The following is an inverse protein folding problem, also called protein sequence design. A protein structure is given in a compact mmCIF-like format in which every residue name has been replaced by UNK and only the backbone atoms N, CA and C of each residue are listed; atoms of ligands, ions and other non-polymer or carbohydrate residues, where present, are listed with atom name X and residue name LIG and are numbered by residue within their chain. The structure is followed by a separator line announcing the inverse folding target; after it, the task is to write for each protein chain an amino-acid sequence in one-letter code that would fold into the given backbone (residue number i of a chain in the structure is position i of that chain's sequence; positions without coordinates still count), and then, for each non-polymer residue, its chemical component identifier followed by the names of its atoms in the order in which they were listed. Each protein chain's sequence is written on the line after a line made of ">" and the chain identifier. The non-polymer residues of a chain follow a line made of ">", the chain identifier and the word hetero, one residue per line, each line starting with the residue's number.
data_IF_935481095438
#
_entry.id   IF_935481095438
#
_cell.length_a   1.000
_cell.length_b   1.000
_cell.length_c   1.000
_cell.angle_alpha   90.00
_cell.angle_beta   90.00
_cell.angle_gamma   90.00
#
_symmetry.space_group_name_H-M   'P 1'
#
loop_
_entity.id
_entity.type
_entity.pdbx_description
1 polymer ?
#
# COMPACT_ATOMS: atom_id res chain seq x y z
N UNK A 1 48.88 30.45 59.14
CA UNK A 1 47.60 30.95 58.52
C UNK A 1 47.21 30.80 57.29
N UNK A 2 47.14 29.58 56.35
CA UNK A 2 46.76 29.26 55.48
C UNK A 2 45.07 29.11 55.01
N UNK A 3 44.39 30.54 54.26
CA UNK A 3 42.91 30.38 53.82
C UNK A 3 42.97 29.53 53.00
N UNK A 4 42.07 28.71 52.53
CA UNK A 4 41.82 27.50 51.92
C UNK A 4 40.64 28.20 51.01
N UNK A 5 39.92 28.54 49.91
CA UNK A 5 38.87 28.54 49.29
C UNK A 5 38.33 28.18 48.39
N UNK A 6 37.21 26.81 48.88
CA UNK A 6 36.29 25.68 48.66
C UNK A 6 35.70 26.52 46.95
N UNK A 7 35.55 26.81 45.75
CA UNK A 7 35.19 26.60 44.34
C UNK A 7 33.94 25.06 44.74
N UNK A 8 33.04 25.34 45.28
CA UNK A 8 31.45 24.88 44.67
C UNK A 8 31.42 25.10 43.30
N UNK A 9 31.77 24.12 42.28
CA UNK A 9 31.14 24.03 40.98
C UNK A 9 29.92 23.22 40.74
N UNK A 10 28.83 24.31 40.52
CA UNK A 10 27.24 23.73 40.68
C UNK A 10 27.93 23.03 38.63
N UNK A 11 27.35 21.68 38.90
CA UNK A 11 27.35 21.06 37.52
C UNK A 11 26.02 21.29 37.31
N UNK A 12 25.12 22.16 36.22
CA UNK A 12 24.06 22.35 35.87
C UNK A 12 23.40 21.23 34.56
N UNK A 13 23.03 20.23 35.44
CA UNK A 13 22.69 18.96 34.30
C UNK A 13 21.63 19.37 33.68
N UNK A 14 21.58 19.99 32.46
CA UNK A 14 20.47 19.89 31.52
C UNK A 14 20.05 18.29 31.08
N UNK A 15 19.09 18.01 31.95
CA UNK A 15 18.39 17.41 31.79
C UNK A 15 17.56 17.70 30.35
N UNK A 16 18.44 17.02 29.31
CA UNK A 16 17.18 16.91 27.72
C UNK A 16 16.09 15.94 28.03
N UNK A 17 14.95 15.79 28.63
CA UNK A 17 13.89 15.53 28.61
C UNK A 17 13.23 15.33 26.74
N UNK A 18 13.67 14.18 26.29
CA UNK A 18 13.09 13.98 25.45
C UNK A 18 11.20 13.87 25.34
N UNK A 19 11.05 14.75 24.64
CA UNK A 19 9.44 15.24 24.71
C UNK A 19 9.34 14.17 23.39
N UNK A 20 8.33 12.92 24.28
CA UNK A 20 7.74 12.28 23.27
C UNK A 20 6.56 13.01 22.64
N UNK A 21 7.13 13.15 21.24
CA UNK A 21 6.55 13.85 20.35
C UNK A 21 4.79 13.61 20.01
N UNK A 22 4.23 13.67 21.73
CA UNK A 22 2.37 13.76 21.79
C UNK A 22 1.99 15.61 22.01
N UNK A 23 1.16 15.90 20.84
CA UNK A 23 0.61 17.01 21.04
C UNK A 23 -0.35 17.28 22.36
N UNK A 24 -0.28 18.21 22.90
CA UNK A 24 -0.77 18.16 24.26
C UNK A 24 -2.20 18.40 24.09
N UNK A 25 -3.45 18.03 24.49
CA UNK A 25 -5.01 18.22 24.53
C UNK A 25 -5.20 19.63 24.52
N UNK A 26 -4.61 20.54 25.18
CA UNK A 26 -5.10 21.85 24.58
C UNK A 26 -4.79 22.30 23.23
N UNK A 27 -3.93 21.87 23.04
CA UNK A 27 -3.00 22.46 21.59
C UNK A 27 -3.96 21.45 20.29
N UNK A 28 -4.25 20.18 20.55
CA UNK A 28 -5.37 19.57 20.07
C UNK A 28 -6.19 20.50 19.85
N UNK A 29 -7.16 20.92 20.80
CA UNK A 29 -8.65 21.59 21.44
C UNK A 29 -8.36 22.81 19.93
N UNK A 30 -7.01 23.86 20.12
CA UNK A 30 -6.77 24.89 19.38
C UNK A 30 -6.42 24.08 18.00
N UNK A 31 -6.21 23.55 17.93
CA UNK A 31 -5.74 23.08 16.00
C UNK A 31 -7.64 22.50 15.42
N UNK A 32 -8.51 21.92 16.39
CA UNK A 32 -9.12 21.46 16.10
C UNK A 32 -10.32 22.51 15.51
N UNK A 33 -10.06 24.19 16.04
CA UNK A 33 -11.27 25.20 15.74
C UNK A 33 -10.45 25.71 14.55
N UNK A 34 -9.53 25.27 13.41
CA UNK A 34 -8.91 25.94 12.57
C UNK A 34 -9.78 25.85 11.27
N UNK A 35 -9.77 26.82 10.35
CA UNK A 35 -10.24 26.86 9.03
C UNK A 35 -10.18 24.90 8.34
N UNK A 36 -10.68 24.74 7.40
CA UNK A 36 -10.65 23.40 6.39
C UNK A 36 -9.39 24.11 5.80
N UNK A 37 -9.21 23.50 5.14
CA UNK A 37 -7.73 23.89 4.44
C UNK A 37 -7.57 23.07 2.92
N UNK A 38 -8.16 24.01 2.04
CA UNK A 38 -8.43 23.87 0.41
C UNK A 38 -7.13 23.10 -0.48
N UNK A 39 -6.86 22.20 -0.98
CA UNK A 39 -5.49 21.55 -1.49
C UNK A 39 -6.29 21.22 -2.88
N UNK A 40 -4.87 21.78 -3.84
CA UNK A 40 -5.59 21.50 -5.10
C UNK A 40 -4.94 20.44 -5.91
N UNK A 41 -5.98 19.52 -6.32
CA UNK A 41 -5.37 17.79 -6.74
C UNK A 41 -5.37 18.15 -8.14
N UNK A 42 -5.38 16.68 -8.77
CA UNK A 42 -5.39 16.56 -10.28
C UNK A 42 -7.20 16.36 -10.43
N UNK A 43 -8.01 16.09 -9.63
CA UNK A 43 -9.47 15.95 -10.20
C UNK A 43 -10.12 16.97 -9.10
N UNK A 44 -9.52 18.32 -9.32
CA UNK A 44 -10.33 19.28 -8.27
C UNK A 44 -9.79 19.61 -7.10
N UNK A 45 -10.34 20.65 -6.19
CA UNK A 45 -10.31 21.03 -4.79
C UNK A 45 -9.98 19.96 -3.96
N UNK A 46 -9.53 19.56 -3.25
CA UNK A 46 -10.21 19.15 -2.14
C UNK A 46 -9.79 19.85 -0.60
N UNK A 47 -10.98 20.15 0.06
CA UNK A 47 -11.51 20.28 1.41
C UNK A 47 -11.14 19.09 2.52
N UNK A 48 -10.39 19.78 3.24
CA UNK A 48 -9.09 19.21 4.37
C UNK A 48 -9.88 19.49 5.90
N UNK A 49 -10.64 18.76 6.52
CA UNK A 49 -10.51 19.44 7.86
C UNK A 49 -9.78 19.28 8.88
N UNK A 50 -9.61 20.59 9.95
CA UNK A 50 -8.36 20.49 10.44
C UNK A 50 -8.06 19.15 10.97
N UNK A 51 -6.91 19.26 12.00
CA UNK A 51 -6.53 18.01 12.29
C UNK A 51 -7.06 18.28 13.99
N UNK A 52 -7.93 16.87 14.07
CA UNK A 52 -8.56 16.54 15.43
C UNK A 52 -10.02 17.20 15.45
N UNK A 53 -10.52 17.49 14.38
CA UNK A 53 -11.57 18.50 14.44
C UNK A 53 -12.98 17.31 14.64
N UNK A 54 -12.25 16.00 14.52
CA UNK A 54 -13.22 14.79 15.04
C UNK A 54 -12.17 13.86 15.74
N UNK A 55 -12.65 12.90 16.96
CA UNK A 55 -11.99 11.93 17.71
C UNK A 55 -11.77 10.89 17.02
N UNK A 56 -10.26 10.54 16.82
CA UNK A 56 -9.78 9.49 16.29
C UNK A 56 -10.47 8.33 17.13
N UNK A 57 -10.83 7.30 16.71
CA UNK A 57 -11.95 6.09 17.20
C UNK A 57 -11.34 5.00 16.29
N UNK A 58 -10.73 4.02 17.57
CA UNK A 58 -10.43 2.35 16.93
C UNK A 58 -11.66 1.98 16.63
N UNK A 59 -11.88 1.14 15.28
CA UNK A 59 -13.16 0.11 15.59
C UNK A 59 -12.74 -0.26 14.21
N UNK A 60 -12.00 -1.79 14.82
CA UNK A 60 -11.70 -2.50 14.13
C UNK A 60 -12.92 -3.72 13.49
N UNK A 61 -12.69 -3.37 12.01
CA UNK A 61 -13.91 -4.62 11.80
C UNK A 61 -13.60 -6.03 12.37
N UNK A 62 -14.96 -6.69 12.32
CA UNK A 62 -14.95 -8.31 12.42
C UNK A 62 -15.16 -9.12 11.18
N UNK A 63 -14.51 -9.69 10.61
CA UNK A 63 -14.79 -10.52 9.52
C UNK A 63 -15.65 -11.75 10.02
N UNK A 64 -16.50 -12.10 9.23
CA UNK A 64 -17.61 -13.21 9.25
C UNK A 64 -17.66 -13.89 8.15
N UNK A 65 -16.80 -13.61 7.33
CA UNK A 65 -16.83 -14.83 6.22
C UNK A 65 -18.29 -14.31 5.03
N UNK A 66 -17.86 -14.94 3.54
CA UNK A 66 -18.93 -14.81 3.15
C UNK A 66 -19.90 -16.34 3.14
N UNK A 67 -21.18 -15.79 3.27
CA UNK A 67 -22.15 -16.68 3.15
C UNK A 67 -22.67 -17.42 2.04
N UNK A 68 -22.78 -19.14 1.81
CA UNK A 68 -22.55 -19.87 0.48
C UNK A 68 -23.43 -18.77 -0.76
N UNK A 69 -23.05 -18.80 -1.77
CA UNK A 69 -23.89 -17.91 -3.00
C UNK A 69 -23.57 -16.97 -3.12
N UNK A 70 -22.98 -16.21 -2.13
CA UNK A 70 -22.71 -14.20 -1.82
C UNK A 70 -21.57 -13.99 -2.44
N UNK A 71 -21.67 -12.82 -3.06
CA UNK A 71 -20.24 -12.45 -3.89
C UNK A 71 -20.44 -10.97 -3.53
N UNK A 72 -19.50 -10.04 -3.82
CA UNK A 72 -18.96 -8.66 -4.19
C UNK A 72 -20.15 -8.26 -5.26
N UNK A 73 -20.41 -7.06 -5.17
CA UNK A 73 -21.03 -6.52 -6.29
C UNK A 73 -20.80 -5.19 -7.15
N UNK A 74 -20.60 -5.85 -8.12
CA UNK A 74 -20.20 -4.75 -9.48
C UNK A 74 -21.20 -4.17 -10.15
N UNK A 75 -20.64 -3.18 -10.86
CA UNK A 75 -21.94 -2.27 -11.48
C UNK A 75 -22.50 -3.15 -12.74
N UNK A 76 -23.47 -2.60 -13.18
CA UNK A 76 -24.62 -2.90 -14.66
C UNK A 76 -23.87 -3.42 -15.33
N UNK A 77 -23.78 -4.45 -15.79
CA UNK A 77 -22.64 -4.63 -17.38
C UNK A 77 -21.87 -6.01 -17.00
N UNK A 78 -21.49 -6.25 -15.41
CA UNK A 78 -20.39 -6.80 -14.80
C UNK A 78 -20.77 -8.18 -13.88
N UNK A 79 -20.33 -9.41 -14.38
CA UNK A 79 -20.13 -10.47 -13.16
C UNK A 79 -19.36 -10.87 -12.26
N UNK A 80 -19.56 -11.19 -11.06
CA UNK A 80 -18.43 -11.25 -10.42
C UNK A 80 -18.54 -13.02 -9.73
N UNK A 81 -17.49 -13.81 -10.10
CA UNK A 81 -17.33 -15.25 -9.54
C UNK A 81 -16.08 -15.62 -8.81
N UNK A 82 -16.23 -16.40 -8.10
CA UNK A 82 -15.29 -16.92 -7.06
C UNK A 82 -14.10 -17.55 -8.65
N UNK A 83 -13.06 -16.58 -8.61
CA UNK A 83 -11.79 -17.70 -9.03
C UNK A 83 -11.25 -19.12 -8.34
N UNK A 84 -10.86 -18.76 -6.97
CA UNK A 84 -10.14 -19.26 -6.13
C UNK A 84 -10.20 -19.20 -4.90
N UNK A 85 -10.50 -20.67 -3.98
CA UNK A 85 -10.55 -20.44 -2.65
C UNK A 85 -9.61 -21.04 -1.93
N UNK A 86 -10.15 -21.43 -0.68
CA UNK A 86 -8.76 -22.49 0.37
C UNK A 86 -7.56 -21.93 0.42
N UNK A 87 -7.45 -20.61 0.13
CA UNK A 87 -6.21 -19.45 0.82
C UNK A 87 -6.01 -19.63 2.16
N UNK A 88 -4.97 -19.53 2.50
CA UNK A 88 -4.72 -18.32 3.82
C UNK A 88 -4.24 -17.12 3.47
N UNK A 89 -4.60 -15.99 3.89
CA UNK A 89 -4.73 -14.90 3.32
C UNK A 89 -4.03 -14.15 2.16
N UNK A 90 -4.37 -14.68 1.05
CA UNK A 90 -4.61 -14.48 -0.23
C UNK A 90 -3.99 -13.06 -0.33
N UNK A 91 -2.55 -12.14 -0.16
CA UNK A 91 -2.61 -10.90 -0.27
C UNK A 91 -2.59 -10.43 -1.33
N UNK A 92 -1.42 -11.04 -2.37
CA UNK A 92 -1.34 -10.75 -3.55
C UNK A 92 -1.11 -11.54 -4.92
N UNK A 93 -1.65 -11.16 -5.78
CA UNK A 93 -1.56 -12.47 -7.13
C UNK A 93 -0.63 -11.41 -8.54
N UNK A 94 0.19 -12.33 -9.09
CA UNK A 94 1.33 -12.05 -9.46
C UNK A 94 0.93 -12.94 -11.04
N UNK A 95 0.81 -12.31 -12.56
CA UNK A 95 0.65 -13.45 -13.00
C UNK A 95 1.89 -12.72 -14.03
N UNK A 96 2.91 -14.26 -14.62
CA UNK A 96 3.63 -13.97 -15.09
C UNK A 96 3.86 -14.38 -16.60
N UNK A 97 4.74 -13.97 -17.41
CA UNK A 97 4.83 -14.00 -18.77
C UNK A 97 4.26 -14.89 -19.72
N UNK A 98 3.95 -15.95 -18.62
CA UNK A 98 3.64 -17.50 -19.32
C UNK A 98 2.11 -17.34 -19.11
N UNK A 99 1.64 -16.93 -18.27
CA UNK A 99 0.61 -16.76 -17.42
C UNK A 99 -0.16 -17.53 -16.29
N UNK A 100 0.96 -18.22 -15.81
CA UNK A 100 1.06 -18.28 -14.93
C UNK A 100 0.39 -17.72 -13.61
N UNK A 101 -0.28 -17.99 -12.62
CA UNK A 101 -0.87 -16.42 -11.28
C UNK A 101 -0.07 -17.22 -10.39
N UNK A 102 0.57 -16.48 -9.91
CA UNK A 102 1.41 -16.55 -8.76
C UNK A 102 0.62 -16.16 -7.47
N UNK A 103 0.05 -16.68 -6.21
CA UNK A 103 -0.63 -15.91 -5.49
C UNK A 103 0.25 -16.45 -3.85
N UNK A 104 0.76 -15.02 -2.99
CA UNK A 104 1.26 -15.10 -2.03
C UNK A 104 0.28 -15.10 -0.96
N UNK A 105 0.32 -16.29 0.03
CA UNK A 105 -0.24 -16.31 1.07
C UNK A 105 0.26 -15.72 2.60
N UNK A 106 -0.01 -14.12 2.94
CA UNK A 106 0.92 -14.12 4.10
C UNK A 106 0.31 -12.75 4.67
N UNK A 107 0.46 -12.64 5.79
CA UNK A 107 -0.33 -11.97 6.93
C UNK A 107 0.24 -11.54 7.95
N UNK A 108 -0.39 -10.41 8.95
CA UNK A 108 0.66 -10.01 10.14
C UNK A 108 0.40 -10.80 11.25
N UNK A 109 -0.58 -11.64 11.35
CA UNK A 109 -0.71 -13.04 12.49
C UNK A 109 -0.76 -14.01 12.02
N UNK A 110 -0.51 -15.32 12.28
CA UNK A 110 -0.79 -16.75 11.33
C UNK A 110 -0.78 -16.54 10.14
N UNK A 111 -0.29 -17.01 9.27
CA UNK A 111 -0.16 -17.46 7.53
C UNK A 111 0.91 -18.80 7.53
N UNK A 112 0.44 -19.01 5.93
CA UNK A 112 1.49 -19.95 5.67
C UNK A 112 2.44 -19.74 5.20
N UNK A 113 3.24 -18.06 4.58
CA UNK A 113 4.26 -17.32 4.50
C UNK A 113 4.72 -18.05 3.31
N UNK A 114 3.75 -18.59 2.39
CA UNK A 114 4.35 -19.34 1.27
C UNK A 114 3.88 -18.45 -0.44
N UNK A 115 4.17 -19.11 -1.47
CA UNK A 115 3.78 -18.90 -2.89
C UNK A 115 3.14 -20.11 -3.60
N UNK A 116 1.42 -19.80 -3.80
CA UNK A 116 0.94 -20.86 -4.47
C UNK A 116 0.78 -20.53 -5.79
N UNK A 117 1.07 -21.52 -6.52
CA UNK A 117 0.93 -21.44 -8.32
C UNK A 117 -0.40 -21.90 -8.78
N UNK A 118 -0.86 -21.26 -9.66
CA UNK A 118 -2.03 -22.14 -10.53
C UNK A 118 -1.37 -21.88 -11.67
N UNK A 119 -1.74 -22.84 -12.83
CA UNK A 119 -1.33 -23.50 -13.94
C UNK A 119 -2.75 -23.64 -14.72
N UNK A 120 -3.24 -22.60 -16.14
CA UNK A 120 -3.88 -23.40 -16.68
C UNK A 120 -3.35 -23.60 -18.03
N UNK A 121 -3.44 -25.04 -18.31
CA UNK A 121 -2.86 -26.04 -19.15
C UNK A 121 -3.52 -25.53 -20.93
N UNK A 122 -4.92 -25.70 -20.84
CA UNK A 122 -5.48 -25.85 -21.75
C UNK A 122 -5.91 -24.65 -22.57
N UNK A 123 -5.73 -23.28 -21.31
CA UNK A 123 -6.04 -21.94 -21.78
C UNK A 123 -7.71 -22.08 -21.79
N UNK A 124 -8.41 -22.51 -21.28
CA UNK A 124 -9.94 -22.06 -21.25
C UNK A 124 -10.15 -21.06 -19.95
N UNK A 125 -9.03 -20.84 -19.35
CA UNK A 125 -9.77 -19.65 -18.65
C UNK A 125 -9.35 -20.07 -16.96
N UNK A 126 -9.63 -21.57 -17.36
CA UNK A 126 -9.73 -22.29 -15.44
C UNK A 126 -8.11 -23.02 -15.22
N UNK A 127 -7.98 -23.02 -13.64
CA UNK A 127 -6.44 -23.93 -13.66
C UNK A 127 -7.03 -25.31 -13.16
N UNK A 128 -5.87 -26.10 -14.02
CA UNK A 128 -5.73 -27.61 -13.65
C UNK A 128 -4.96 -27.52 -12.40
N UNK A 129 -3.77 -26.71 -12.39
CA UNK A 129 -3.25 -27.34 -11.60
C UNK A 129 -2.66 -26.16 -10.50
N UNK A 130 -2.87 -26.50 -9.24
CA UNK A 130 -2.99 -25.83 -8.28
C UNK A 130 -1.73 -26.46 -7.27
N UNK A 131 -0.49 -25.43 -7.39
CA UNK A 131 0.66 -26.23 -6.45
C UNK A 131 1.33 -25.35 -5.42
N UNK A 132 1.94 -25.71 -4.24
CA UNK A 132 2.71 -25.17 -3.26
C UNK A 132 4.06 -24.65 -4.18
N UNK A 133 4.40 -23.58 -4.75
CA UNK A 133 5.53 -23.13 -5.79
C UNK A 133 7.05 -23.30 -4.39
N UNK A 134 6.35 -22.23 -3.30
CA UNK A 134 7.43 -22.22 -2.43
C UNK A 134 7.11 -22.16 -1.21
N UNK A 135 7.78 -22.45 -0.03
CA UNK A 135 6.87 -22.34 1.18
C UNK A 135 8.32 -21.80 2.49
N UNK A 136 7.97 -21.60 3.40
CA UNK A 136 8.64 -21.06 4.83
C UNK A 136 9.16 -19.75 4.29
N UNK A 137 8.71 -18.62 3.73
CA UNK A 137 9.48 -17.24 3.25
C UNK A 137 8.75 -16.71 4.48
N UNK A 138 9.50 -15.45 4.67
CA UNK A 138 9.70 -14.12 5.41
C UNK A 138 8.68 -13.15 5.69
N UNK A 139 6.90 -13.39 5.87
CA UNK A 139 6.23 -12.58 5.29
C UNK A 139 6.44 -12.34 3.94
N UNK A 140 6.27 -13.00 2.92
CA UNK A 140 6.21 -12.66 1.34
C UNK A 140 5.05 -11.77 0.37
N UNK A 141 5.68 -10.71 -0.49
CA UNK A 141 4.49 -9.64 -0.68
C UNK A 141 4.68 -9.97 -2.55
N UNK A 142 5.89 -8.81 -2.59
CA UNK A 142 5.87 -8.58 -4.42
C UNK A 142 6.53 -9.41 -4.99
N UNK A 143 6.46 -9.52 -6.18
CA UNK A 143 6.85 -11.14 -7.30
C UNK A 143 7.18 -10.42 -8.33
N UNK A 144 8.14 -11.17 -8.75
CA UNK A 144 8.41 -10.63 -10.42
C UNK A 144 9.60 -11.50 -11.04
N UNK A 145 9.15 -11.84 -11.99
CA UNK A 145 9.79 -12.72 -13.55
C UNK A 145 10.84 -11.73 -14.08
N UNK A 146 11.99 -12.09 -13.88
CA UNK A 146 12.57 -11.00 -14.87
C UNK A 146 13.66 -11.71 -15.34
N UNK A 147 13.72 -11.80 -16.95
CA UNK A 147 14.82 -12.78 -17.47
C UNK A 147 14.67 -14.01 -16.97
N UNK A 148 15.93 -14.90 -16.73
CA UNK A 148 16.10 -16.44 -15.91
C UNK A 148 15.99 -16.45 -14.97
N UNK A 149 15.06 -15.34 -14.34
CA UNK A 149 14.96 -15.13 -12.56
C UNK A 149 13.66 -14.92 -11.90
N UNK A 150 13.52 -15.45 -10.76
CA UNK A 150 12.26 -15.18 -9.80
C UNK A 150 12.42 -14.26 -9.03
N UNK A 151 11.96 -13.56 -8.36
CA UNK A 151 11.98 -12.33 -7.78
C UNK A 151 10.85 -12.26 -6.45
N UNK A 152 11.51 -12.49 -5.13
CA UNK A 152 10.74 -12.45 -3.88
C UNK A 152 10.99 -11.45 -3.02
N UNK A 153 9.87 -10.25 -2.67
CA UNK A 153 10.13 -9.49 -2.18
C UNK A 153 9.63 -10.40 -0.72
N UNK A 154 10.91 -10.78 0.42
CA UNK A 154 9.84 -10.55 1.70
C UNK A 154 10.16 -9.13 2.48
N UNK A 155 9.42 -9.29 3.89
CA UNK A 155 9.91 -8.32 4.95
C UNK A 155 11.02 -7.87 5.43
N UNK A 156 12.22 -8.41 5.24
CA UNK A 156 13.35 -8.60 5.46
C UNK A 156 15.02 -8.57 4.55
N UNK A 157 14.23 -8.40 2.91
CA UNK A 157 14.96 -8.10 1.57
C UNK A 157 14.34 -9.14 0.51
N UNK A 158 14.80 -8.70 -0.45
CA UNK A 158 14.74 -8.88 -2.35
C UNK A 158 15.07 -10.15 -1.83
N UNK A 159 14.83 -11.15 -2.62
CA UNK A 159 15.54 -12.50 -3.19
C UNK A 159 15.30 -12.69 -4.21
N UNK A 160 16.55 -13.70 -5.48
CA UNK A 160 16.11 -13.59 -6.46
C UNK A 160 16.99 -15.07 -6.46
N UNK A 161 15.65 -15.81 -7.13
CA UNK A 161 15.78 -17.53 -7.61
C UNK A 161 15.94 -17.88 -9.04
N UNK A 162 17.32 -18.70 -9.29
CA UNK A 162 17.17 -19.22 -10.88
C UNK A 162 15.58 -19.74 -11.39
N UNK A 163 14.89 -19.48 -12.27
CA UNK A 163 13.84 -19.76 -12.56
C UNK A 163 13.70 -19.74 -14.37
N UNK A 164 13.96 -20.99 -14.82
CA UNK A 164 13.92 -21.43 -16.20
C UNK A 164 12.87 -22.93 -16.41
N UNK A 165 12.43 -22.22 -17.37
CA UNK A 165 11.16 -23.46 -17.80
C UNK A 165 10.34 -23.74 -16.99
N UNK A 166 9.96 -22.23 -16.58
CA UNK A 166 8.59 -22.15 -15.85
C UNK A 166 8.38 -23.23 -15.08
N UNK A 167 9.08 -23.71 -13.87
CA UNK A 167 8.83 -25.24 -12.79
C UNK A 167 7.70 -24.78 -12.28
N UNK A 168 6.84 -25.75 -11.40
CA UNK A 168 5.85 -25.70 -10.49
C UNK A 168 6.27 -25.79 -9.37
N UNK A 169 7.71 -25.79 -8.97
CA UNK A 169 8.21 -26.13 -7.99
C UNK A 169 9.37 -24.98 -7.73
N UNK A 170 9.87 -24.12 -6.83
CA UNK A 170 10.59 -23.51 -6.61
C UNK A 170 11.74 -24.28 -5.64
N UNK A 171 13.08 -24.96 -6.12
CA UNK A 171 13.87 -25.88 -5.24
C UNK A 171 15.18 -25.45 -5.17
N UNK A 172 15.42 -24.23 -6.39
CA UNK A 172 16.81 -23.43 -6.34
C UNK A 172 17.13 -22.74 -5.20
N UNK A 173 18.30 -22.74 -4.60
CA UNK A 173 18.84 -22.11 -3.91
C UNK A 173 18.64 -20.24 -4.06
N UNK A 174 18.11 -19.61 -3.35
CA UNK A 174 18.13 -18.00 -3.09
C UNK A 174 19.40 -17.27 -3.28
N UNK A 175 19.58 -16.13 -3.61
CA UNK A 175 20.18 -14.77 -3.68
C UNK A 175 19.49 -13.84 -3.05
N UNK A 176 20.18 -13.56 -1.66
CA UNK A 176 19.40 -12.27 -1.16
C UNK A 176 20.36 -10.88 -2.11
N UNK A 177 19.92 -10.40 -2.93
CA UNK A 177 20.51 -8.88 -3.06
C UNK A 177 20.37 -8.21 -3.12
N UNK A 178 19.33 -8.21 -1.93
CA UNK A 178 18.83 -6.22 -1.44
C UNK A 178 18.53 -7.03 0.18
N UNK A 179 19.19 -6.56 1.29
CA UNK A 179 18.42 -6.20 2.53
C UNK A 179 17.62 -5.08 3.02
N UNK A 180 16.28 -5.04 3.35
CA UNK A 180 15.41 -4.23 3.64
C UNK A 180 15.04 -4.13 5.40
N UNK A 181 14.49 -2.92 5.74
CA UNK A 181 14.59 -2.66 7.21
C UNK A 181 13.02 -3.49 7.67
N UNK A 182 13.68 -4.51 8.94
CA UNK A 182 12.31 -5.38 9.22
C UNK A 182 12.57 -5.36 10.40
N UNK A 183 13.55 -4.86 11.21
CA UNK A 183 13.43 -5.18 12.92
C UNK A 183 13.01 -4.32 13.55
N UNK A 184 12.53 -4.61 15.08
CA UNK A 184 11.75 -4.05 15.80
C UNK A 184 10.11 -3.71 15.46
N UNK A 185 9.60 -2.31 15.78
CA UNK A 185 8.00 -2.38 15.53
C UNK A 185 8.11 -2.31 13.86
N UNK A 186 7.24 -2.74 12.86
CA UNK A 186 7.36 -3.27 11.67
C UNK A 186 5.75 -3.11 11.27
N UNK A 187 5.37 -1.80 11.46
CA UNK A 187 3.78 -1.56 11.21
C UNK A 187 3.29 -2.05 9.95
N UNK A 188 4.50 -1.07 8.98
CA UNK A 188 3.82 -1.51 7.38
C UNK A 188 5.34 -2.92 6.82
N UNK A 189 5.10 -4.06 6.78
CA UNK A 189 5.52 -5.30 6.79
C UNK A 189 6.06 -5.28 4.99
N UNK A 190 5.11 -5.51 4.52
CA UNK A 190 4.93 -5.11 3.13
C UNK A 190 6.19 -4.70 2.17
N UNK A 191 6.32 -5.66 1.20
CA UNK A 191 7.55 -5.02 0.26
C UNK A 191 6.71 -5.40 -1.28
N UNK A 192 6.14 -4.46 -2.03
CA UNK A 192 5.99 -4.77 -3.54
C UNK A 192 7.18 -4.28 -4.31
N UNK A 193 7.43 -4.86 -5.69
CA UNK A 193 8.48 -4.97 -6.46
C UNK A 193 7.67 -4.64 -7.67
N UNK A 194 8.31 -4.07 -8.59
CA UNK A 194 8.05 -3.68 -10.42
C UNK A 194 9.27 -3.63 -10.96
N UNK A 195 9.29 -4.00 -12.35
CA UNK A 195 10.15 -3.70 -12.73
C UNK A 195 9.86 -2.46 -14.04
N UNK A 196 11.13 -1.60 -14.23
CA UNK A 196 10.67 -0.87 -15.41
C UNK A 196 10.26 -2.12 -16.76
N UNK A 197 9.59 -0.50 -17.63
CA UNK A 197 9.10 -1.84 -19.14
C UNK A 197 10.79 -2.06 -19.71
N UNK A 198 12.02 -1.13 -19.63
CA UNK A 198 12.66 -2.16 -20.06
C UNK A 198 13.17 -3.10 -19.42
N UNK A 199 13.00 -3.74 -18.21
CA UNK A 199 13.56 -4.73 -17.37
C UNK A 199 15.47 -4.20 -16.67
N UNK A 200 15.33 -3.03 -16.96
CA UNK A 200 16.96 -2.55 -16.56
C UNK A 200 16.84 -2.35 -15.20
N UNK A 201 15.39 -2.11 -14.58
CA UNK A 201 15.38 -1.66 -13.03
C UNK A 201 14.69 -2.21 -12.43
N UNK A 202 14.45 -2.82 -10.89
CA UNK A 202 13.61 -2.98 -9.88
C UNK A 202 13.06 -1.78 -9.02
N UNK A 203 12.02 -1.73 -8.99
CA UNK A 203 11.36 -0.49 -8.01
C UNK A 203 11.05 -1.30 -6.57
N UNK A 204 11.54 -0.98 -5.72
CA UNK A 204 10.81 -1.67 -4.26
C UNK A 204 10.03 -0.63 -3.01
N UNK A 205 9.02 -1.21 -2.71
CA UNK A 205 8.50 -0.30 -2.07
C UNK A 205 8.87 -0.89 -0.44
N UNK A 206 8.78 0.42 -0.03
CA UNK A 206 9.13 -0.17 1.74
C UNK A 206 8.39 1.08 2.37
N UNK A 207 7.22 0.19 3.17
CA UNK A 207 6.18 1.24 4.16
C UNK A 207 7.00 1.90 5.63
N UNK A 208 6.72 2.80 5.83
CA UNK A 208 7.22 3.50 7.29
C UNK A 208 7.13 2.23 8.56
N UNK A 209 8.43 2.33 9.26
CA UNK A 209 7.45 1.17 10.75
C UNK A 209 6.81 1.57 11.25
N UNK A 210 6.18 2.42 11.52
CA UNK A 210 5.72 4.01 12.55
C UNK A 210 4.41 4.24 12.16
N UNK A 211 3.65 5.13 13.00
CA UNK A 211 2.59 6.34 12.01
C UNK A 211 2.78 7.45 11.80
N UNK A 212 3.61 7.91 12.25
CA UNK A 212 4.55 9.15 12.02
C UNK A 212 5.93 9.53 12.85
N UNK A 213 6.26 8.39 12.74
CA UNK A 213 8.13 8.64 13.04
C UNK A 213 8.04 8.56 14.93
N UNK A 214 7.25 7.74 15.51
CA UNK A 214 7.07 7.77 17.00
C UNK A 214 8.32 7.16 18.18
N UNK A 215 8.64 6.38 16.98
CA UNK A 215 9.58 5.25 17.86
C UNK A 215 10.89 6.03 16.73
N UNK A 216 11.28 6.98 16.29
CA UNK A 216 12.27 7.86 16.52
C UNK A 216 12.74 7.92 14.62
N UNK A 217 13.00 9.19 14.15
CA UNK A 217 13.57 8.73 12.73
C UNK A 217 14.50 8.39 12.38
N UNK A 218 15.75 7.65 13.08
CA UNK A 218 16.73 6.53 13.23
C UNK A 218 15.98 5.02 12.53
N UNK A 219 14.68 4.79 12.86
CA UNK A 219 14.28 3.71 12.83
C UNK A 219 13.85 3.75 11.25
N UNK A 220 13.55 5.15 11.02
CA UNK A 220 12.92 5.71 9.67
C UNK A 220 13.63 4.80 8.48
N UNK A 221 14.84 5.08 8.56
CA UNK A 221 15.75 4.62 7.69
C UNK A 221 15.70 4.14 6.35
N UNK A 222 15.32 4.08 4.98
CA UNK A 222 15.00 2.94 3.94
C UNK A 222 13.41 3.12 4.21
N UNK A 223 13.01 4.10 4.89
CA UNK A 223 11.56 3.55 4.74
C UNK A 223 10.19 4.70 4.78
N UNK A 224 9.08 4.62 4.17
CA UNK A 224 8.09 5.32 3.71
C UNK A 224 9.09 5.87 2.18
N UNK A 225 9.41 5.06 1.50
CA UNK A 225 10.48 5.35 0.67
C UNK A 225 9.68 4.51 -0.31
N UNK A 226 10.35 4.17 -2.20
CA UNK A 226 10.39 3.96 -3.23
C UNK A 226 11.92 3.78 -3.35
N UNK A 227 12.40 2.62 -3.18
CA UNK A 227 14.23 2.25 -3.52
C UNK A 227 13.95 1.90 -5.15
N UNK A 228 15.24 2.23 -5.84
CA UNK A 228 15.67 1.87 -7.46
C UNK A 228 17.00 0.88 -7.08
N UNK A 229 16.74 0.36 -7.79
CA UNK A 229 17.47 -0.94 -8.24
C UNK A 229 18.27 -1.55 -9.22
N UNK A 230 19.27 -1.89 -9.47
CA UNK A 230 19.87 -2.74 -10.48
C UNK A 230 19.07 -4.23 -9.88
N UNK A 231 18.88 -5.11 -11.37
CA UNK A 231 18.31 -6.47 -11.35
C UNK A 231 19.05 -7.70 -10.38
N UNK A 232 20.29 -7.30 -10.47
CA UNK A 232 21.31 -8.14 -9.56
C UNK A 232 21.43 -7.46 -8.37
N UNK A 233 21.01 -6.51 -7.34
CA UNK A 233 20.73 -5.49 -6.42
C UNK A 233 21.25 -4.46 -6.03
N UNK A 234 22.22 -4.47 -7.41
CA UNK A 234 23.27 -3.33 -7.11
C UNK A 234 22.61 -1.72 -7.56
N UNK A 235 23.25 -0.95 -7.41
CA UNK A 235 23.13 0.81 -7.59
C UNK A 235 21.92 1.24 -6.62
N UNK A 236 21.22 0.99 -5.44
CA UNK A 236 20.61 1.32 -4.89
C UNK A 236 20.48 2.66 -4.50
N UNK A 237 19.18 3.17 -4.54
CA UNK A 237 18.93 4.74 -4.81
C UNK A 237 17.53 5.02 -4.35
N UNK A 238 17.40 6.02 -3.10
CA UNK A 238 16.03 6.33 -3.17
C UNK A 238 15.05 6.97 -4.27
N UNK A 239 14.20 6.40 -4.80
CA UNK A 239 13.71 6.86 -5.71
C UNK A 239 12.91 8.10 -5.64
N UNK A 240 11.86 7.96 -4.40
CA UNK A 240 11.30 8.96 -4.04
C UNK A 240 11.04 8.77 -2.66
N UNK A 241 10.54 9.46 -1.87
CA UNK A 241 10.50 9.24 -0.08
C UNK A 241 9.62 10.49 0.21
N UNK A 242 9.44 10.16 1.77
CA UNK A 242 8.23 10.51 2.51
C UNK A 242 6.37 9.78 1.78
N UNK A 243 6.35 9.17 1.54
CA UNK A 243 5.34 7.92 0.89
C UNK A 243 5.14 7.24 2.05
N UNK A 244 4.32 7.22 3.00
CA UNK A 244 3.89 6.65 4.37
C UNK A 244 3.61 4.98 4.27
N UNK A 245 3.07 4.96 3.38
CA UNK A 245 2.92 3.30 3.14
C UNK A 245 2.97 3.16 1.87
N UNK A 246 3.76 3.23 0.95
CA UNK A 246 2.98 3.01 -0.72
C UNK A 246 3.13 1.30 -1.34
N UNK A 247 2.10 0.77 -1.83
CA UNK A 247 2.11 -0.67 -1.47
C UNK A 247 1.45 -0.89 -3.18
N UNK A 248 0.88 -0.91 -3.23
CA UNK A 248 0.47 -0.91 -5.15
C UNK A 248 1.28 0.36 -5.95
N UNK A 249 1.54 -0.97 -6.83
CA UNK A 249 2.61 0.04 -8.03
C UNK A 249 2.33 -0.50 -9.74
N UNK A 250 2.24 0.63 -10.52
CA UNK A 250 2.26 0.04 -11.99
C UNK A 250 2.73 1.14 -12.87
N UNK A 251 2.86 1.08 -13.55
CA UNK A 251 2.75 1.78 -14.93
C UNK A 251 2.28 2.48 -15.67
N UNK A 252 1.40 3.90 -15.85
CA UNK A 252 0.95 4.50 -16.29
C UNK A 252 1.13 4.38 -17.96
N UNK A 253 0.47 3.60 -18.83
CA UNK A 253 0.48 2.97 -20.10
C UNK A 253 0.50 4.28 -20.99
N UNK A 254 0.30 5.51 -20.89
CA UNK A 254 0.27 6.36 -21.72
C UNK A 254 1.69 7.34 -21.77
N UNK A 255 2.40 7.30 -20.47
CA UNK A 255 3.41 7.97 -20.24
C UNK A 255 4.39 7.94 -19.56
N UNK A 256 4.52 5.89 -19.61
CA UNK A 256 5.84 5.08 -18.59
C UNK A 256 6.09 5.85 -17.35
N UNK A 257 5.10 6.81 -16.99
CA UNK A 257 5.39 7.26 -15.19
C UNK A 257 4.99 6.52 -14.18
N UNK A 258 5.53 6.12 -12.97
CA UNK A 258 5.39 5.01 -12.20
C UNK A 258 4.26 5.60 -11.15
N UNK A 259 3.12 4.67 -11.18
CA UNK A 259 2.47 5.45 -9.90
C UNK A 259 2.19 4.26 -8.42
N UNK A 260 1.76 4.86 -7.19
CA UNK A 260 1.31 3.95 -6.35
C UNK A 260 0.29 4.53 -5.52
N UNK A 261 -0.35 3.56 -4.77
CA UNK A 261 -1.03 3.53 -3.63
C UNK A 261 -0.48 4.20 -2.57
N UNK A 262 -1.41 5.00 -1.75
CA UNK A 262 -0.46 5.13 -0.30
C UNK A 262 -1.58 5.08 0.58
N UNK A 263 -1.02 4.46 1.91
CA UNK A 263 -1.57 3.96 2.94
C UNK A 263 -1.50 5.33 3.73
N UNK A 264 -2.09 6.52 3.91
CA UNK A 264 -1.54 7.52 4.91
C UNK A 264 -1.60 7.35 6.25
N UNK A 265 -1.44 8.48 7.24
CA UNK A 265 -1.26 8.54 8.87
C UNK A 265 -2.48 8.31 9.43
N UNK A 266 -2.66 8.20 10.26
CA UNK A 266 -3.86 7.99 11.12
C UNK A 266 -3.68 8.64 12.59
N UNK A 267 -4.72 8.93 13.36
CA UNK A 267 -4.76 9.54 14.61
C UNK A 267 -4.83 10.84 14.72
N UNK A 268 -5.10 11.86 13.08
CA UNK A 268 -5.95 13.17 12.79
C UNK A 268 -7.42 13.27 12.94
N UNK A 269 -8.01 12.10 13.24
CA UNK A 269 -9.53 12.37 13.16
C UNK A 269 -9.72 11.44 12.33
N UNK A 270 -11.47 11.44 12.26
CA UNK A 270 -11.97 10.34 11.20
C UNK A 270 -11.91 10.98 9.56
N UNK A 271 -11.72 11.78 9.00
CA UNK A 271 -11.56 12.19 7.50
C UNK A 271 -10.05 12.82 7.18
N UNK A 272 -9.07 12.47 8.39
CA UNK A 272 -7.55 13.15 8.03
C UNK A 272 -6.85 11.83 8.51
N UNK A 273 -6.21 11.12 7.68
CA UNK A 273 -5.43 12.02 6.03
C UNK A 273 -6.09 11.08 5.06
N UNK A 274 -6.74 11.90 4.09
CA UNK A 274 -6.75 10.55 2.80
C UNK A 274 -6.12 9.92 2.18
N UNK A 275 -6.11 8.51 2.15
CA UNK A 275 -5.66 7.89 1.42
C UNK A 275 -5.21 8.41 -0.13
N UNK A 276 -4.18 8.26 -0.71
CA UNK A 276 -4.16 8.84 -2.40
C UNK A 276 -3.74 7.90 -3.38
N UNK A 277 -4.09 7.84 -4.68
CA UNK A 277 -3.00 7.43 -5.62
C UNK A 277 -2.25 8.49 -6.18
N UNK A 278 -0.80 8.40 -6.28
CA UNK A 278 -0.23 9.28 -7.34
C UNK A 278 1.13 9.08 -7.88
N UNK A 279 1.00 9.80 -9.25
CA UNK A 279 2.83 9.38 -10.10
C UNK A 279 3.70 9.98 -9.42
N UNK A 280 4.42 8.86 -9.33
CA UNK A 280 5.90 8.93 -8.75
C UNK A 280 7.10 9.24 -8.99
N UNK A 281 7.46 10.37 -8.69
CA UNK A 281 8.92 12.03 -9.45
C UNK A 281 10.11 11.47 -8.80
N UNK A 282 10.90 11.21 -9.69
CA UNK A 282 12.44 10.92 -9.18
C UNK A 282 12.91 11.98 -8.11
N UNK A 283 13.37 11.34 -7.00
CA UNK A 283 13.51 12.45 -6.27
C UNK A 283 12.43 13.46 -5.59
N UNK A 284 11.57 12.95 -5.55
CA UNK A 284 10.38 13.71 -5.26
C UNK A 284 10.24 13.59 -3.43
N UNK A 285 9.76 14.00 -2.78
CA UNK A 285 9.21 14.28 -1.41
C UNK A 285 7.70 14.31 -1.29
N UNK A 286 7.05 13.43 -0.86
CA UNK A 286 5.30 13.37 -0.50
C UNK A 286 5.03 13.53 0.59
N UNK A 287 6.12 13.87 1.54
CA UNK A 287 5.65 15.07 3.39
C UNK A 287 5.84 14.04 4.33
N UNK A 288 5.16 12.79 4.59
CA UNK A 288 5.62 12.38 5.91
C UNK A 288 7.42 11.99 6.27
N UNK A 289 7.85 11.82 7.71
CA UNK A 289 6.41 12.58 8.97
C UNK A 289 5.96 14.07 8.36
N UNK A 290 7.16 14.53 8.12
CA UNK A 290 6.44 16.28 8.46
C UNK A 290 5.83 17.01 8.03
N UNK A 291 4.76 16.78 7.05
CA UNK A 291 3.85 17.14 6.21
C UNK A 291 2.86 15.90 5.75
N UNK A 292 1.47 16.29 5.84
CA UNK A 292 0.54 15.39 4.67
C UNK A 292 0.01 16.00 4.06
N UNK A 293 -0.59 15.20 2.99
CA UNK A 293 -1.03 15.76 1.69
C UNK A 293 -0.66 17.07 1.06
N UNK A 294 1.14 17.15 0.91
CA UNK A 294 1.56 17.93 0.49
C UNK A 294 2.14 18.88 1.57
N UNK A 295 2.45 19.91 1.31
CA UNK A 295 2.90 20.73 2.43
C UNK A 295 1.87 21.18 3.77
N UNK A 296 1.12 20.30 4.29
CA UNK A 296 0.58 20.79 5.15
C UNK A 296 1.25 20.59 6.45
N UNK A 297 1.86 20.98 7.93
CA UNK A 297 3.00 20.41 8.85
C UNK A 297 1.94 19.88 9.44
N UNK A 298 2.53 18.39 10.00
CA UNK A 298 2.29 17.49 10.74
C UNK A 298 2.32 18.24 11.89
N UNK A 299 1.06 17.84 12.76
CA UNK A 299 1.04 19.04 14.05
C UNK A 299 2.34 18.45 15.01
N UNK A 300 2.39 17.15 15.20
CA UNK A 300 3.13 15.73 16.13
C UNK A 300 4.64 16.68 15.62
N UNK A 301 5.02 17.31 14.26
CA UNK A 301 6.15 17.34 13.90
C UNK A 301 6.38 18.93 14.53
N UNK A 302 5.54 19.47 14.54
CA UNK A 302 5.91 21.04 14.84
C UNK A 302 6.80 21.75 13.86
N UNK A 303 6.54 21.59 12.71
CA UNK A 303 7.52 22.60 12.11
C UNK A 303 8.88 21.93 11.83
N UNK A 304 9.08 20.64 12.16
CA UNK A 304 10.58 20.05 11.61
C UNK A 304 10.79 19.91 10.14
N UNK A 305 12.06 20.06 9.76
CA UNK A 305 12.21 20.08 7.81
C UNK A 305 11.42 21.12 7.05
N UNK A 306 11.49 22.33 7.73
CA UNK A 306 10.54 23.39 7.01
C UNK A 306 11.12 23.04 5.05
N UNK A 307 12.48 22.98 5.05
CA UNK A 307 13.43 22.42 3.80
C UNK A 307 12.42 21.34 3.19
N UNK A 308 12.10 20.63 3.87
CA UNK A 308 11.55 19.37 2.90
C UNK A 308 9.92 19.26 2.88
N UNK A 309 9.02 20.34 4.00
CA UNK A 309 7.92 20.02 3.85
C UNK A 309 7.60 21.42 2.90
N UNK A 310 8.78 22.35 2.40
CA UNK A 310 8.59 23.75 1.18
C UNK A 310 8.69 22.44 -0.13
N UNK A 311 8.89 21.77 -0.21
CA UNK A 311 9.65 20.62 -1.50
C UNK A 311 7.97 19.72 -1.31
N UNK A 312 7.25 19.38 -0.97
CA UNK A 312 6.89 18.06 -0.73
C UNK A 312 5.89 18.75 -1.88
N UNK A 313 5.59 17.34 -2.39
CA UNK A 313 4.14 17.08 -3.70
C UNK A 313 3.44 17.03 -3.31
N UNK A 314 1.82 17.59 -3.80
CA UNK A 314 0.66 17.25 -3.22
C UNK A 314 0.27 15.89 -4.46
N UNK A 315 -0.24 15.03 -3.48
CA UNK A 315 -0.49 13.78 -4.09
C UNK A 315 -1.79 14.27 -5.18
N UNK A 316 -1.46 13.37 -6.80
CA UNK A 316 -2.84 13.61 -7.74
C UNK A 316 -4.00 13.28 -7.17
N UNK A 317 -4.30 12.05 -6.56
CA UNK A 317 -5.89 11.96 -6.40
C UNK A 317 -5.86 11.25 -4.90
N UNK A 318 -7.04 11.70 -4.23
CA UNK A 318 -7.87 11.26 -2.67
C UNK A 318 -8.56 10.08 -3.31
N UNK A 319 -8.32 9.32 -2.19
CA UNK A 319 -9.29 8.11 -2.61
C UNK A 319 -10.25 7.86 -1.32
N UNK A 320 -10.23 8.38 -0.35
CA UNK A 320 -10.78 8.59 0.81
C UNK A 320 -9.69 8.28 2.44
N UNK A 321 -10.35 8.91 3.19
CA UNK A 321 -9.68 8.87 4.63
C UNK A 321 -9.67 7.37 5.08
N UNK A 322 -8.38 6.77 5.67
CA UNK A 322 -8.00 5.54 6.58
C UNK A 322 -8.67 4.10 5.55
N UNK A 323 -8.98 4.62 4.31
CA UNK A 323 -9.56 3.51 3.58
C UNK A 323 -8.44 2.37 3.05
N UNK A 324 -7.37 2.12 3.94
CA UNK A 324 -6.05 1.63 3.74
C UNK A 324 -6.33 0.82 2.28
N UNK A 325 -5.65 1.95 1.26
CA UNK A 325 -5.79 1.87 -0.40
C UNK A 325 -4.10 1.30 -0.27
N UNK A 326 -4.41 -0.49 -1.25
CA UNK A 326 -3.19 -1.33 -1.08
C UNK A 326 -2.98 -1.26 -2.44
N UNK A 327 -3.84 -2.28 -2.91
CA UNK A 327 -4.05 -2.58 -4.57
C UNK A 327 -3.93 -1.66 -5.60
N UNK A 328 -2.97 -1.60 -6.62
CA UNK A 328 -3.18 -0.74 -7.85
C UNK A 328 -2.82 -1.48 -8.90
N UNK A 329 -3.45 -1.48 -10.39
CA UNK A 329 -3.71 -1.55 -11.38
C UNK A 329 -3.99 -0.60 -12.08
N UNK A 330 -3.62 -0.65 -13.48
CA UNK A 330 -3.82 0.15 -14.66
C UNK A 330 -4.39 -0.83 -15.26
N UNK A 331 -6.01 -0.87 -16.09
CA UNK A 331 -6.61 -1.66 -16.79
C UNK A 331 -6.19 -1.27 -18.37
N UNK A 332 -5.42 -1.90 -18.94
CA UNK A 332 -4.72 -1.58 -20.19
C UNK A 332 -5.54 -2.67 -21.52
N UNK A 333 -6.46 -3.54 -21.36
CA UNK A 333 -7.48 -4.43 -21.48
C UNK A 333 -8.09 -3.84 -22.48
N UNK A 334 -9.62 -4.71 -23.71
CA UNK A 334 -10.63 -4.01 -24.34
C UNK A 334 -11.90 -4.60 -23.91
N UNK A 335 -11.70 -5.58 -22.91
CA UNK A 335 -12.98 -6.37 -22.43
C UNK A 335 -13.53 -5.94 -21.28
N UNK A 336 -12.94 -4.73 -20.36
CA UNK A 336 -14.30 -3.77 -19.85
C UNK A 336 -14.81 -2.65 -20.81
N UNK A 337 -15.99 -1.89 -20.66
CA UNK A 337 -16.16 -0.79 -21.06
C UNK A 337 -15.39 0.47 -21.13
N UNK A 338 -15.26 0.91 -22.52
CA UNK A 338 -14.12 2.11 -22.98
C UNK A 338 -13.65 2.93 -21.60
N UNK A 339 -14.68 2.96 -21.11
CA UNK A 339 -14.55 4.09 -19.70
C UNK A 339 -13.30 3.99 -18.95
N UNK A 340 -13.33 2.40 -18.73
CA UNK A 340 -12.49 1.84 -17.39
C UNK A 340 -10.88 1.77 -18.36
N UNK A 341 -10.65 2.10 -19.79
CA UNK A 341 -9.41 1.92 -20.31
C UNK A 341 -8.39 2.97 -20.12
N UNK A 342 -7.07 2.39 -19.58
CA UNK A 342 -6.15 3.12 -19.11
C UNK A 342 -6.66 3.90 -17.96
N UNK A 343 -7.68 3.88 -16.88
CA UNK A 343 -7.72 4.44 -15.52
C UNK A 343 -7.22 2.81 -14.75
N UNK A 344 -7.48 3.30 -13.35
CA UNK A 344 -6.68 2.90 -12.31
C UNK A 344 -7.45 1.78 -11.34
N UNK A 345 -7.50 0.93 -11.13
CA UNK A 345 -8.49 0.60 -10.20
C UNK A 345 -7.72 0.05 -8.90
N UNK A 346 -8.09 0.30 -7.44
CA UNK A 346 -6.98 0.66 -6.23
C UNK A 346 -8.10 -0.23 -5.29
N UNK A 347 -8.09 -1.52 -4.67
CA UNK A 347 -8.34 -2.23 -3.35
C UNK A 347 -7.82 -1.31 -2.43
N UNK A 348 -9.09 -1.35 -1.46
CA UNK A 348 -8.75 -0.52 -0.47
C UNK A 348 -9.38 -1.52 0.79
N UNK A 349 -8.64 -2.06 1.66
CA UNK A 349 -8.41 -2.79 2.77
C UNK A 349 -9.53 -2.78 4.08
N UNK A 350 -9.49 -1.40 3.83
CA UNK A 350 -10.79 -0.96 4.79
C UNK A 350 -10.48 -0.58 6.34
N UNK A 351 -10.49 0.49 7.02
CA UNK A 351 -10.34 1.57 8.06
C UNK A 351 -10.33 0.23 9.07
N UNK A 352 -9.24 1.01 10.19
CA UNK A 352 -9.82 0.67 11.73
C UNK A 352 -9.45 1.82 12.54
N UNK A 353 -9.12 2.82 11.77
CA UNK A 353 -9.06 4.35 12.62
C UNK A 353 -10.39 5.60 12.58
N UNK A 354 -11.49 4.70 12.53
CA UNK A 354 -12.53 5.87 12.03
C UNK A 354 -13.74 5.15 12.73
N UNK A 355 -14.74 5.81 12.89
CA UNK A 355 -15.75 5.94 13.83
C UNK A 355 -16.60 5.20 12.93
N UNK A 356 -17.42 5.55 11.86
CA UNK A 356 -17.47 4.48 10.85
C UNK A 356 -16.92 3.90 9.84
N UNK A 357 -16.89 2.84 9.54
CA UNK A 357 -15.73 1.85 8.71
C UNK A 357 -15.69 2.26 7.15
N UNK A 358 -14.40 2.73 6.56
CA UNK A 358 -14.66 3.27 5.43
C UNK A 358 -13.81 2.25 4.75
N UNK A 359 -13.53 2.77 3.24
CA UNK A 359 -13.01 1.34 2.19
C UNK A 359 -13.68 0.43 2.20
N UNK A 360 -13.23 -1.27 2.68
CA UNK A 360 -13.89 -2.54 2.13
C UNK A 360 -14.44 -2.77 0.59
N UNK A 361 -13.83 -1.97 -0.10
CA UNK A 361 -14.02 -2.54 -1.47
C UNK A 361 -13.08 -1.82 -2.83
N UNK A 362 -13.32 -2.22 -4.18
CA UNK A 362 -12.02 -1.63 -5.13
C UNK A 362 -12.75 -0.31 -5.40
N UNK A 363 -12.07 0.52 -6.01
CA UNK A 363 -12.52 1.86 -6.37
C UNK A 363 -11.49 2.09 -7.83
N UNK A 364 -12.62 2.70 -8.88
CA UNK A 364 -11.71 2.86 -9.89
C UNK A 364 -11.44 4.60 -10.38
N UNK A 365 -10.63 5.30 -10.73
CA UNK A 365 -9.48 6.71 -10.89
C UNK A 365 -9.93 6.52 -12.36
N UNK A 366 -10.91 7.23 -13.30
CA UNK A 366 -10.79 7.48 -14.14
C UNK A 366 -9.69 8.64 -15.09
N UNK A 367 -9.04 7.84 -15.83
CA UNK A 367 -7.78 8.41 -16.94
C UNK A 367 -8.70 9.05 -18.13
N UNK A 368 -7.48 10.19 -18.76
CA UNK A 368 -7.57 10.39 -20.01
C UNK A 368 -6.01 11.30 -20.54
N UNK A 369 -6.00 10.74 -21.64
CA UNK A 369 -4.54 11.30 -22.42
C UNK A 369 -3.38 11.22 -20.94
N UNK A 370 -3.21 10.19 -20.53
CA UNK A 370 -2.60 9.67 -19.36
C UNK A 370 -2.36 10.33 -18.00
N UNK A 371 -3.81 11.19 -17.76
CA UNK A 371 -3.98 11.96 -16.62
C UNK A 371 -4.97 11.38 -15.64
N UNK A 372 -4.95 11.81 -14.57
CA UNK A 372 -6.83 11.66 -13.95
C UNK A 372 -7.42 12.53 -14.15
N UNK A 373 -8.59 11.78 -14.47
CA UNK A 373 -9.94 12.59 -15.61
C UNK A 373 -11.27 13.11 -14.70
N UNK A 374 -11.19 12.22 -13.25
CA UNK A 374 -12.46 12.50 -12.69
C UNK A 374 -11.90 11.88 -11.48
N UNK A 375 -13.06 12.35 -10.14
CA UNK A 375 -13.13 11.83 -8.90
C UNK A 375 -12.84 10.14 -8.58
N UNK A 376 -12.86 9.27 -8.28
CA UNK A 376 -12.93 7.81 -7.80
C UNK A 376 -14.02 7.46 -7.63
N UNK A 377 -14.14 6.25 -8.66
CA UNK A 377 -15.74 5.90 -8.40
C UNK A 377 -16.06 4.69 -7.74
N UNK A 378 -16.94 4.30 -6.87
CA UNK A 378 -17.77 2.76 -6.70
C UNK A 378 -17.06 1.83 -7.28
N UNK A 379 -16.26 0.48 -7.94
CA UNK A 379 -16.45 -0.70 -8.64
C UNK A 379 -16.94 -2.03 -8.08
N UNK A 380 -15.84 -2.20 -7.07
CA UNK A 380 -16.33 -3.23 -6.62
C UNK A 380 -16.81 -3.34 -4.76
N UNK A 381 -18.03 -3.30 -4.76
CA UNK A 381 -18.49 -3.37 -2.72
C UNK A 381 -19.29 -4.40 -2.72
N UNK A 382 -19.65 -4.68 -1.40
CA UNK A 382 -20.72 -5.52 -1.13
C UNK A 382 -19.55 -6.18 -0.10
N UNK A 383 -18.59 -5.72 0.37
CA UNK A 383 -17.60 -6.40 1.35
C UNK A 383 -18.41 -6.36 3.02
N UNK A 384 -19.20 -5.01 2.89
CA UNK A 384 -19.35 -4.91 4.37
C UNK A 384 -20.55 -5.70 4.52
N UNK A 385 -20.76 -6.28 5.59
CA UNK A 385 -21.88 -6.93 6.18
C UNK A 385 -23.14 -5.94 7.09
N UNK A 386 -22.50 -5.44 7.93
CA UNK A 386 -23.26 -4.56 8.80
C UNK A 386 -22.63 -3.72 9.52
N UNK A 387 -22.38 -1.98 8.82
CA UNK A 387 -21.92 -1.11 9.35
C UNK A 387 -21.67 -0.41 11.02
N UNK A 388 -23.12 -0.68 11.28
CA UNK A 388 -22.68 -0.26 12.59
C UNK A 388 -22.39 -1.18 13.86
N UNK A 389 -21.93 -2.72 13.38
CA UNK A 389 -21.58 -3.44 14.43
C UNK A 389 -19.96 -3.67 13.48
N UNK A 390 -19.78 -3.11 12.44
CA UNK A 390 -18.26 -3.19 11.61
C UNK A 390 -18.17 -4.33 11.50
N UNK A 391 -19.23 -5.36 10.72
CA UNK A 391 -19.37 -6.33 10.36
C UNK A 391 -18.51 -6.27 8.94
N UNK A 392 -17.49 -7.16 8.14
CA UNK A 392 -17.67 -7.46 6.83
C UNK A 392 -17.29 -8.62 6.16
N UNK A 393 -17.52 -9.03 5.54
CA UNK A 393 -17.68 -10.55 4.12
C UNK A 393 -15.91 -11.04 4.36
N UNK A 394 -15.30 -9.73 3.55
CA UNK A 394 -13.92 -9.78 3.21
C UNK A 394 -13.19 -8.35 3.32
N UNK A 395 -12.15 -8.75 2.73
CA UNK A 395 -11.07 -7.00 2.99
C UNK A 395 -10.30 -7.34 1.25
N UNK A 396 -10.73 -6.52 0.50
CA UNK A 396 -9.76 -6.60 -0.90
C UNK A 396 -8.59 -5.91 -0.41
N UNK A 397 -8.11 -6.56 -0.96
CA UNK A 397 -6.09 -6.40 -1.31
C UNK A 397 -5.73 -6.46 -2.30
N UNK A 398 -4.96 -7.15 -3.52
CA UNK A 398 -4.69 -6.99 -4.65
C UNK A 398 -5.97 -6.39 -5.79
N UNK A 399 -5.22 -5.81 -6.89
CA UNK A 399 -5.88 -5.65 -8.03
C UNK A 399 -5.30 -6.25 -9.24
N UNK A 400 -5.70 -7.28 -9.87
CA UNK A 400 -4.72 -7.66 -10.54
C UNK A 400 -5.36 -7.84 -12.23
N UNK A 401 -4.96 -7.40 -13.60
CA UNK A 401 -5.46 -7.76 -14.51
C UNK A 401 -5.12 -8.53 -15.34
N UNK A 402 -6.29 -9.52 -15.77
CA UNK A 402 -5.76 -10.62 -16.05
C UNK A 402 -5.52 -10.02 -18.11
N UNK A 403 -5.01 -11.76 -18.40
CA UNK A 403 -4.52 -11.41 -20.36
C UNK A 403 -5.73 -11.45 -20.63
N UNK A 404 -6.99 -12.05 -20.30
CA UNK A 404 -8.17 -11.86 -21.11
C UNK A 404 -9.12 -10.80 -20.91
N UNK A 405 -8.20 -9.73 -19.90
CA UNK A 405 -9.06 -8.62 -19.94
C UNK A 405 -10.24 -8.65 -18.38
N UNK A 406 -10.28 -9.62 -17.50
CA UNK A 406 -10.90 -9.50 -16.79
C UNK A 406 -10.16 -8.67 -15.33
N UNK A 407 -10.65 -8.77 -14.18
CA UNK A 407 -10.10 -8.25 -13.05
C UNK A 407 -9.72 -9.51 -11.72
N UNK A 408 -9.06 -9.84 -11.38
CA UNK A 408 -8.75 -10.57 -10.31
C UNK A 408 -8.97 -9.30 -8.85
N UNK A 409 -9.34 -10.02 -7.76
CA UNK A 409 -9.49 -9.09 -6.73
C UNK A 409 -9.05 -10.12 -5.46
N UNK A 410 -7.92 -9.42 -5.01
CA UNK A 410 -7.59 -10.84 -3.50
C UNK A 410 -8.67 -10.21 -2.10
N UNK A 411 -9.03 -10.52 -1.73
CA UNK A 411 -10.04 -10.79 -0.50
C UNK A 411 -8.89 -11.73 0.74
N UNK A 412 -8.08 -11.29 1.25
CA UNK A 412 -6.81 -12.00 2.33
C UNK A 412 -8.25 -12.15 3.15
N UNK A 413 -9.12 -11.45 4.13
CA UNK A 413 -9.70 -12.21 5.06
C UNK A 413 -10.73 -12.87 4.63
N UNK A 414 -11.50 -12.77 3.56
CA UNK A 414 -12.46 -14.00 3.42
C UNK A 414 -11.76 -15.13 2.83
N UNK A 415 -10.26 -15.08 2.93
CA UNK A 415 -9.23 -16.38 1.71
C UNK A 415 -9.75 -16.64 0.41
N UNK A 416 -10.57 -15.50 -0.60
CA UNK A 416 -11.17 -16.04 -2.01
C UNK A 416 -10.53 -14.56 -2.61
N UNK A 417 -10.29 -15.25 -4.29
CA UNK A 417 -9.98 -14.35 -4.86
C UNK A 417 -11.07 -14.51 -5.96
N UNK A 418 -11.74 -13.09 -6.52
CA UNK A 418 -12.77 -12.65 -6.76
C UNK A 418 -12.40 -12.76 -8.45
N UNK A 419 -13.25 -12.99 -9.35
CA UNK A 419 -12.86 -12.39 -10.80
C UNK A 419 -14.15 -11.72 -11.39
N UNK A 420 -13.61 -10.44 -11.79
CA UNK A 420 -14.61 -9.44 -12.43
C UNK A 420 -14.67 -9.76 -14.00
N UNK A 421 -15.71 -10.01 -14.40
CA UNK A 421 -15.81 -10.17 -16.16
C UNK A 421 -16.65 -9.29 -16.39
N UNK A 422 -16.68 -8.45 -17.80
CA UNK A 422 -17.77 -7.85 -18.43
C UNK A 422 -18.47 -8.84 -18.94
N UNK A 423 -20.04 -8.70 -18.56
CA UNK A 423 -20.74 -9.15 -19.67
C UNK A 423 -20.70 -9.15 -20.58
N UNK A 424 -20.86 -10.21 -21.91
CA UNK A 424 -21.64 -9.76 -23.52
C UNK A 424 -22.54 -9.24 -24.10
#
# INVERSE_FOLDING_TARGET
>A
MKNTTQLFSISLLAILTACNGQVKKEEKEALSKQPNTVVKTAVGDLTLPPPYATESKTNNSKVIGWPEGKTPIAPEGFTVTKFADGFENPRWTYIAPNNDIFVVESGTRTSKNQITVLRDKDKDGKFETREVFIKDLNKPFGMLVLKDFFYIANTDGLYRYPYKNNPLKLETKETKILELPAGGYNNHWTRNIIANPEGTKIYVSVGSGSNVGENGMDKEVRRADILEINPDGTGEKVYAAGLRNPVGMDWNPANKELWTAVNERDELGNDLVPDYVTSVKRDGFYGWPYSYYGNIPDPRMKGERKDLIAKAIVPDVPVGAHTASLGLAFYTKDAFPAKYKNGIFVGQHGSWNRAKISGYKVVFVPFAKGKPSGKPEDFLTGFISNEQKAEVYGRPVAVTVTPDGSLLVNDDSGNTIWKVTANK
#
